data_IF_054748883209
#
_entry.id   IF_054748883209
#
_cell.length_a   1.000
_cell.length_b   1.000
_cell.length_c   1.000
_cell.angle_alpha   90.00
_cell.angle_beta   90.00
_cell.angle_gamma   90.00
#
_symmetry.space_group_name_H-M   'P 1'
#
loop_
_entity.id
_entity.type
_entity.pdbx_description
1 polymer ?
#
# COMPACT_ATOMS: atom_id res chain seq x y z
N UNK A 1 1.68 1.92 7.78
CA UNK A 1 1.02 0.53 7.42
C UNK A 1 2.45 -0.06 7.23
N UNK A 2 2.52 -1.47 7.25
CA UNK A 2 3.55 -2.02 7.12
C UNK A 2 3.14 -3.41 6.19
N UNK A 3 3.27 -3.76 5.08
CA UNK A 3 3.50 -4.77 4.50
C UNK A 3 4.18 -6.32 4.93
N UNK A 4 3.98 -7.12 6.26
CA UNK A 4 5.20 -8.00 6.81
C UNK A 4 4.84 -9.12 6.09
N UNK A 5 4.23 -9.60 5.23
CA UNK A 5 3.79 -10.67 4.16
C UNK A 5 4.88 -11.47 4.11
N UNK A 6 6.40 -10.95 3.50
CA UNK A 6 7.64 -12.10 3.12
C UNK A 6 8.67 -12.15 3.95
N UNK A 7 8.80 -13.14 3.90
CA UNK A 7 9.60 -14.14 5.61
C UNK A 7 11.34 -14.15 4.83
N UNK A 8 11.81 -13.72 3.53
CA UNK A 8 13.06 -13.47 3.24
C UNK A 8 13.05 -12.18 2.51
N UNK A 9 14.66 -11.67 2.08
CA UNK A 9 14.60 -10.72 1.75
C UNK A 9 13.59 -10.16 0.43
N UNK A 10 13.69 -9.09 0.01
CA UNK A 10 13.05 -8.64 -0.72
C UNK A 10 14.11 -8.43 -2.03
N UNK A 11 13.98 -9.05 -3.42
CA UNK A 11 14.96 -8.55 -4.14
C UNK A 11 14.24 -7.59 -5.14
N UNK A 12 13.04 -7.80 -5.42
CA UNK A 12 12.67 -6.86 -6.24
C UNK A 12 10.58 -6.20 -5.82
N UNK A 13 10.09 -4.92 -6.50
CA UNK A 13 9.13 -5.09 -6.47
C UNK A 13 8.82 -3.73 -7.76
N UNK A 14 7.38 -4.07 -8.09
CA UNK A 14 6.66 -2.95 -8.88
C UNK A 14 5.43 -2.20 -8.59
N UNK A 15 4.86 -1.66 -8.72
CA UNK A 15 3.67 -0.70 -8.72
C UNK A 15 2.65 -1.19 -9.95
N UNK A 16 1.43 -1.52 -9.83
CA UNK A 16 0.59 -1.99 -10.48
C UNK A 16 0.25 -0.33 -11.47
N UNK A 17 0.93 -0.46 -12.58
CA UNK A 17 0.04 0.67 -13.50
C UNK A 17 -0.99 1.45 -13.89
N UNK A 18 -2.04 0.07 -13.68
CA UNK A 18 -3.09 0.06 -14.46
C UNK A 18 -4.20 0.33 -12.74
N UNK A 19 -3.85 -0.33 -11.84
CA UNK A 19 -4.74 -0.21 -10.53
C UNK A 19 -4.31 0.25 -9.20
N UNK A 20 -4.50 1.78 -8.72
CA UNK A 20 -3.35 2.09 -7.56
C UNK A 20 -3.49 1.67 -6.89
N UNK A 21 -2.74 1.47 -5.61
CA UNK A 21 -2.48 0.54 -4.46
C UNK A 21 -2.08 -0.72 -4.59
N UNK A 22 -2.08 -1.17 -5.70
CA UNK A 22 -1.39 -2.79 -6.15
C UNK A 22 -0.09 -2.90 -6.42
N UNK A 23 0.64 -3.70 -5.51
CA UNK A 23 2.06 -3.90 -5.72
C UNK A 23 2.40 -5.41 -6.22
N UNK A 24 3.28 -5.67 -6.42
CA UNK A 24 3.97 -7.04 -6.93
C UNK A 24 5.21 -6.69 -6.30
N UNK A 25 5.47 -7.92 -5.56
CA UNK A 25 6.71 -8.04 -4.62
C UNK A 25 7.71 -9.42 -4.69
N UNK A 26 9.12 -9.80 -5.00
CA UNK A 26 9.41 -10.60 -5.33
C UNK A 26 10.54 -10.56 -3.75
N UNK A 27 10.72 -12.37 -3.23
CA UNK A 27 11.60 -12.58 -2.47
C UNK A 27 12.79 -13.62 -2.84
N UNK A 28 13.92 -13.74 -1.79
CA UNK A 28 15.06 -14.30 -2.22
C UNK A 28 14.47 -15.80 -2.02
N UNK A 29 13.30 -16.35 -1.43
CA UNK A 29 12.80 -17.31 -1.17
C UNK A 29 11.80 -17.94 -1.80
N UNK A 30 12.19 -17.42 -2.99
CA UNK A 30 11.19 -17.87 -4.24
C UNK A 30 9.79 -17.59 -3.98
N UNK A 31 9.14 -16.82 -2.80
CA UNK A 31 7.71 -16.03 -3.02
C UNK A 31 7.75 -14.79 -3.52
N UNK A 32 6.68 -14.75 -4.39
CA UNK A 32 5.72 -13.66 -5.05
C UNK A 32 4.19 -13.27 -4.46
N UNK A 33 4.58 -11.72 -4.17
CA UNK A 33 3.10 -11.30 -3.54
C UNK A 33 2.31 -10.38 -4.31
N UNK A 34 1.43 -10.12 -4.50
CA UNK A 34 0.49 -9.11 -5.10
C UNK A 34 -0.14 -8.60 -4.21
N UNK A 35 -0.46 -7.23 -3.68
CA UNK A 35 -1.04 -7.20 -2.16
C UNK A 35 -1.46 -5.99 -2.79
N UNK A 36 -2.70 -5.27 -1.98
CA UNK A 36 -3.10 -3.70 -2.06
C UNK A 36 -3.38 -3.15 -0.29
N UNK A 37 -2.92 -2.05 -0.06
CA UNK A 37 -3.22 -1.50 1.32
C UNK A 37 -4.56 -1.14 1.16
N UNK A 38 -5.70 -1.42 2.31
CA UNK A 38 -7.22 -1.04 2.53
C UNK A 38 -7.17 0.71 2.06
N UNK A 39 -8.27 1.14 1.69
CA UNK A 39 -8.63 2.38 1.90
C UNK A 39 -8.11 3.04 2.96
N UNK A 40 -9.00 2.73 3.76
CA UNK A 40 -8.93 3.49 5.14
C UNK A 40 -6.98 3.75 5.50
N UNK A 41 -6.30 3.32 5.06
CA UNK A 41 -4.72 3.94 5.03
C UNK A 41 -3.84 4.59 4.43
N UNK A 42 -5.08 5.11 3.66
CA UNK A 42 -4.19 6.07 2.36
C UNK A 42 -5.52 7.25 2.21
N UNK A 43 -6.25 7.02 2.46
CA UNK A 43 -7.60 7.90 2.69
C UNK A 43 -7.68 8.50 3.81
N UNK A 44 -7.88 10.27 3.76
CA UNK A 44 -7.88 11.24 4.65
C UNK A 44 -8.88 11.26 5.22
N UNK A 45 -9.59 11.04 6.33
CA UNK A 45 -11.31 11.11 6.93
C UNK A 45 -11.86 12.67 6.31
N UNK A 46 -12.57 12.47 4.75
CA UNK A 46 -13.24 13.80 4.38
C UNK A 46 -13.80 14.52 5.57
N UNK A 47 -14.08 14.04 6.98
CA UNK A 47 -14.56 14.38 7.89
C UNK A 47 -13.86 15.86 8.88
N UNK A 48 -12.01 15.49 8.44
CA UNK A 48 -11.07 16.65 9.55
C UNK A 48 -11.38 18.07 8.84
N UNK A 49 -10.88 17.96 7.43
CA UNK A 49 -10.67 19.05 6.31
C UNK A 49 -12.02 20.18 6.13
N UNK A 50 -13.10 19.83 6.49
CA UNK A 50 -14.56 20.59 6.52
C UNK A 50 -14.37 21.61 8.21
N UNK A 51 -13.89 21.53 8.91
CA UNK A 51 -13.64 22.11 9.74
C UNK A 51 -12.98 23.44 9.78
N UNK A 52 -11.72 23.68 8.49
CA UNK A 52 -10.48 24.75 9.20
C UNK A 52 -11.27 26.09 8.10
N UNK A 53 -12.31 25.47 7.10
CA UNK A 53 -12.58 26.70 6.21
C UNK A 53 -13.73 26.90 6.63
N UNK A 54 -14.04 27.42 8.30
CA UNK A 54 -15.33 28.23 8.90
C UNK A 54 -15.15 28.96 10.06
N UNK A 55 -13.91 28.89 10.05
CA UNK A 55 -13.52 30.76 10.86
C UNK A 55 -13.05 31.66 10.18
#
# INVERSE_FOLDING_TARGET
FIHGGHTAKISDFSWNPNEPWIICSVSEDNIMQVWQMAENIYTEDENETNSVDLE
#
